data_IF_508719382902
#
_entry.id   IF_508719382902
#
_cell.length_a   1.000
_cell.length_b   1.000
_cell.length_c   1.000
_cell.angle_alpha   90.00
_cell.angle_beta   90.00
_cell.angle_gamma   90.00
#
_symmetry.space_group_name_H-M   'P 1'
#
loop_
_entity.id
_entity.type
_entity.pdbx_description
1 polymer ?
#
# COMPACT_ATOMS: atom_id res chain seq x y z
N UNK A 1 -66.54 -33.97 -6.00
CA UNK A 1 -65.46 -33.33 -6.11
C UNK A 1 -63.91 -33.76 -6.10
N UNK A 2 -62.93 -33.89 -7.33
CA UNK A 2 -61.99 -34.68 -7.19
C UNK A 2 -60.94 -33.79 -7.20
N UNK A 3 -59.74 -34.44 -6.13
CA UNK A 3 -58.78 -33.08 -5.39
C UNK A 3 -57.47 -33.69 -6.79
N UNK A 4 -57.33 -32.57 -7.56
CA UNK A 4 -56.20 -32.24 -8.63
C UNK A 4 -55.05 -33.00 -7.62
N UNK A 5 -54.24 -33.52 -8.44
CA UNK A 5 -52.86 -34.79 -7.66
C UNK A 5 -51.49 -33.25 -8.33
N UNK A 6 -51.81 -32.38 -8.21
CA UNK A 6 -50.69 -31.20 -8.76
C UNK A 6 -50.24 -30.49 -7.08
N UNK A 7 -51.29 -30.12 -6.79
CA UNK A 7 -50.96 -29.35 -5.14
C UNK A 7 -50.44 -30.28 -4.19
N UNK A 8 -50.21 -31.56 -4.23
CA UNK A 8 -49.33 -32.75 -3.77
C UNK A 8 -48.05 -31.95 -3.55
N UNK A 9 -47.48 -31.84 -4.56
CA UNK A 9 -46.36 -32.28 -5.23
C UNK A 9 -45.70 -30.76 -4.76
N UNK A 10 -46.18 -29.88 -4.67
CA UNK A 10 -45.74 -28.65 -4.68
C UNK A 10 -45.81 -28.35 -2.99
N UNK A 11 -46.38 -28.93 -2.01
CA UNK A 11 -46.49 -29.26 -1.04
C UNK A 11 -44.96 -30.00 -0.36
N UNK A 12 -45.14 -31.37 -0.77
CA UNK A 12 -43.80 -31.68 -0.75
C UNK A 12 -42.78 -31.23 -0.94
N UNK A 13 -42.75 -30.70 -1.91
CA UNK A 13 -41.48 -29.98 -2.32
C UNK A 13 -41.18 -28.94 -1.18
N UNK A 14 -42.19 -28.11 -0.62
CA UNK A 14 -42.05 -26.95 0.29
C UNK A 14 -41.31 -27.70 1.51
N UNK A 15 -42.44 -28.62 1.85
CA UNK A 15 -42.21 -29.01 3.18
C UNK A 15 -40.82 -29.95 3.22
N UNK A 16 -40.12 -30.52 2.16
CA UNK A 16 -38.88 -30.50 1.62
C UNK A 16 -37.44 -29.29 2.13
N UNK A 17 -38.11 -28.98 1.68
CA UNK A 17 -37.14 -27.76 1.86
C UNK A 17 -36.94 -27.27 3.31
N UNK A 18 -37.82 -27.39 4.17
CA UNK A 18 -37.99 -26.80 5.33
C UNK A 18 -36.99 -27.49 6.29
N UNK A 19 -36.78 -29.02 6.17
CA UNK A 19 -35.94 -29.50 7.10
C UNK A 19 -34.67 -29.82 7.13
N UNK A 20 -33.71 -28.82 6.50
CA UNK A 20 -32.35 -28.68 6.43
C UNK A 20 -32.07 -27.05 7.42
N UNK A 21 -32.40 -27.54 8.74
CA UNK A 21 -31.70 -26.53 9.14
C UNK A 21 -31.43 -27.43 11.10
N UNK A 22 -30.85 -27.96 11.49
CA UNK A 22 -29.27 -27.13 12.24
C UNK A 22 -28.27 -27.95 11.99
N UNK A 23 -27.69 -28.53 11.38
CA UNK A 23 -26.25 -28.84 11.78
C UNK A 23 -25.60 -28.12 12.59
N UNK A 24 -25.42 -27.87 14.08
CA UNK A 24 -24.67 -27.14 15.31
C UNK A 24 -23.19 -28.45 14.73
N UNK A 25 -23.09 -28.15 13.90
CA UNK A 25 -21.34 -28.39 13.95
C UNK A 25 -20.55 -26.66 13.95
N UNK A 26 -20.10 -26.91 15.45
CA UNK A 26 -19.20 -26.00 15.71
C UNK A 26 -18.21 -25.83 14.65
N UNK A 27 -18.13 -25.12 13.61
CA UNK A 27 -17.45 -24.63 12.57
C UNK A 27 -16.54 -23.95 13.62
N UNK A 28 -15.14 -24.03 14.32
CA UNK A 28 -14.33 -23.23 14.69
C UNK A 28 -14.26 -21.81 14.32
N UNK A 29 -15.54 -21.17 14.63
CA UNK A 29 -15.16 -19.47 14.02
C UNK A 29 -13.76 -19.36 14.45
N UNK A 30 -13.23 -18.89 13.34
CA UNK A 30 -11.64 -18.10 13.44
C UNK A 30 -11.39 -17.40 14.44
N UNK A 31 -10.97 -18.09 15.53
CA UNK A 31 -10.92 -16.49 16.63
C UNK A 31 -10.47 -15.77 16.13
N UNK A 32 -10.80 -14.42 15.84
CA UNK A 32 -10.18 -13.28 15.51
C UNK A 32 -8.55 -13.80 16.14
N UNK A 33 -7.38 -13.88 15.50
CA UNK A 33 -6.00 -13.73 15.82
C UNK A 33 -5.75 -12.22 15.69
N UNK A 34 -6.37 -12.03 17.02
CA UNK A 34 -6.35 -10.14 16.92
C UNK A 34 -5.63 -10.28 18.34
N UNK A 35 -4.48 -11.17 18.63
CA UNK A 35 -3.64 -11.06 19.60
C UNK A 35 -2.38 -10.93 18.92
N UNK A 36 -1.62 -9.50 18.70
CA UNK A 36 0.00 -9.39 17.97
C UNK A 36 0.36 -10.28 17.01
N UNK A 37 0.93 -9.57 16.05
CA UNK A 37 1.99 -9.05 15.47
C UNK A 37 2.72 -7.75 16.14
N UNK A 38 3.00 -7.56 17.29
CA UNK A 38 4.13 -7.07 17.90
C UNK A 38 3.10 -5.31 18.18
N UNK A 39 3.13 -4.89 19.26
CA UNK A 39 2.42 -3.43 19.58
C UNK A 39 3.73 -2.87 19.79
N UNK A 40 4.32 -2.64 18.49
CA UNK A 40 5.20 -1.65 18.55
C UNK A 40 4.57 -0.87 17.56
N UNK A 41 3.38 0.03 18.37
CA UNK A 41 3.02 1.00 17.70
C UNK A 41 3.42 1.77 16.77
N UNK A 42 2.83 2.98 15.99
CA UNK A 42 3.26 4.00 14.97
C UNK A 42 3.81 4.76 15.80
N UNK A 43 5.23 4.46 15.31
CA UNK A 43 6.22 5.92 16.69
C UNK A 43 7.14 6.42 15.43
N UNK A 44 5.96 7.35 14.84
CA UNK A 44 6.99 7.95 13.12
C UNK A 44 7.32 9.42 14.33
N UNK A 45 7.02 9.92 15.50
CA UNK A 45 8.04 10.95 16.31
C UNK A 45 8.97 10.13 16.65
N UNK A 46 9.88 9.15 16.36
CA UNK A 46 11.23 8.94 16.14
C UNK A 46 11.91 9.24 14.77
N UNK A 47 11.29 9.50 13.48
CA UNK A 47 11.68 9.77 12.51
C UNK A 47 11.57 11.31 12.45
N UNK A 48 11.34 12.53 13.30
CA UNK A 48 11.39 13.38 13.28
C UNK A 48 12.85 13.54 12.96
N UNK A 49 13.75 13.28 13.50
CA UNK A 49 15.46 13.78 12.91
C UNK A 49 16.45 12.86 12.70
N UNK A 50 16.56 13.00 11.23
CA UNK A 50 18.13 11.71 11.25
C UNK A 50 19.62 12.21 11.86
N UNK A 51 20.04 11.03 12.22
CA UNK A 51 21.08 11.06 13.03
C UNK A 51 22.71 13.09 11.85
N UNK A 52 23.10 12.94 12.95
CA UNK A 52 24.41 13.36 12.04
C UNK A 52 24.90 12.76 10.90
N UNK A 53 25.38 11.69 11.40
CA UNK A 53 26.12 10.82 10.74
C UNK A 53 25.00 10.37 9.25
N UNK A 54 23.73 9.83 9.77
CA UNK A 54 22.80 9.42 8.67
C UNK A 54 23.00 10.70 7.47
N UNK A 55 22.32 12.17 7.91
CA UNK A 55 22.23 12.95 6.57
C UNK A 55 23.53 13.29 6.30
N UNK A 56 24.47 12.99 6.75
CA UNK A 56 26.06 12.60 6.09
C UNK A 56 26.04 11.76 5.07
N UNK A 57 25.71 10.19 5.55
CA UNK A 57 25.84 9.42 4.52
C UNK A 57 24.55 9.65 3.37
N UNK A 58 23.84 10.49 3.34
CA UNK A 58 22.92 10.51 2.50
C UNK A 58 23.50 11.52 1.76
N UNK A 59 23.90 12.71 2.07
CA UNK A 59 24.38 13.79 1.15
C UNK A 59 25.74 13.31 0.28
N UNK A 60 26.38 12.52 1.16
CA UNK A 60 27.69 11.72 0.50
C UNK A 60 27.09 10.97 -0.72
N UNK A 61 26.11 10.43 -0.31
CA UNK A 61 25.14 9.49 -1.53
C UNK A 61 24.75 10.24 -2.73
N UNK A 62 24.00 11.04 -2.17
CA UNK A 62 23.23 12.19 -3.44
C UNK A 62 24.36 12.85 -3.92
N UNK A 63 25.71 12.90 -3.77
CA UNK A 63 26.59 13.62 -4.54
C UNK A 63 27.12 12.77 -5.50
N UNK A 64 27.59 11.50 -5.02
CA UNK A 64 27.61 10.64 -5.19
C UNK A 64 26.73 9.91 -6.73
N UNK A 65 25.46 9.63 -6.41
CA UNK A 65 24.74 9.72 -7.94
C UNK A 65 24.79 10.86 -8.45
N UNK A 66 24.87 12.22 -8.06
CA UNK A 66 25.04 12.75 -9.55
C UNK A 66 25.55 12.92 -10.01
N UNK A 67 27.52 12.97 -9.60
CA UNK A 67 28.32 12.85 -10.16
C UNK A 67 28.37 11.62 -11.45
N UNK A 68 27.87 10.06 -10.95
CA UNK A 68 27.69 9.18 -12.00
C UNK A 68 26.89 9.80 -12.76
N UNK A 69 25.23 10.52 -12.79
CA UNK A 69 24.65 10.52 -13.56
C UNK A 69 25.02 11.80 -14.75
N UNK A 70 25.78 13.06 -13.68
CA UNK A 70 26.20 13.95 -15.14
C UNK A 70 27.61 13.21 -15.95
N UNK A 71 27.97 11.98 -15.76
CA UNK A 71 28.76 10.94 -17.46
C UNK A 71 27.54 10.36 -18.15
N UNK A 72 26.31 10.10 -17.70
CA UNK A 72 24.97 9.41 -18.50
C UNK A 72 23.74 10.98 -18.84
N UNK A 73 24.06 11.38 -19.76
CA UNK A 73 22.78 12.66 -20.22
C UNK A 73 21.43 11.64 -20.09
N UNK A 74 20.78 11.67 -18.91
CA UNK A 74 19.31 11.31 -18.37
C UNK A 74 18.11 12.05 -18.88
N UNK A 75 18.10 13.02 -19.48
CA UNK A 75 17.11 14.17 -19.07
C UNK A 75 15.27 13.18 -18.95
N UNK A 76 14.62 13.51 -18.17
CA UNK A 76 13.12 13.06 -17.37
C UNK A 76 12.23 13.70 -18.46
N UNK A 77 11.74 13.69 -19.21
CA UNK A 77 10.55 14.39 -19.91
C UNK A 77 9.17 14.68 -19.01
N UNK A 78 8.97 13.98 -17.97
CA UNK A 78 8.41 14.62 -16.61
C UNK A 78 8.87 14.11 -15.13
N UNK A 79 8.95 15.34 -14.27
CA UNK A 79 9.18 15.37 -12.95
C UNK A 79 8.55 13.89 -12.36
N UNK A 80 8.81 13.27 -11.91
CA UNK A 80 8.20 11.97 -11.32
C UNK A 80 7.29 12.67 -9.75
N UNK A 81 8.85 13.39 -9.13
CA UNK A 81 8.47 14.41 -7.58
C UNK A 81 7.96 15.78 -8.39
N UNK A 82 6.99 16.34 -8.50
CA UNK A 82 6.53 17.41 -8.56
C UNK A 82 7.03 18.74 -7.34
N UNK A 83 8.01 19.48 -8.14
CA UNK A 83 8.00 20.85 -6.74
C UNK A 83 6.86 21.28 -6.23
N UNK A 84 5.63 21.33 -6.37
CA UNK A 84 4.52 21.70 -5.81
C UNK A 84 4.01 21.17 -4.96
N UNK A 85 4.32 19.88 -4.86
CA UNK A 85 3.78 18.69 -4.16
C UNK A 85 4.06 18.77 -2.41
N UNK A 86 3.37 18.70 -1.37
CA UNK A 86 3.75 19.16 -0.24
C UNK A 86 2.84 18.05 0.80
N UNK A 87 3.05 17.68 1.30
CA UNK A 87 2.26 16.56 2.08
C UNK A 87 1.93 17.80 3.10
N UNK A 88 1.96 18.45 3.55
CA UNK A 88 1.33 19.97 4.08
C UNK A 88 0.05 20.15 3.98
N UNK A 89 -0.25 19.98 2.34
CA UNK A 89 -1.87 20.07 1.76
C UNK A 89 -2.51 18.93 1.68
N UNK A 90 -1.92 17.84 2.34
CA UNK A 90 -2.91 16.67 2.16
C UNK A 90 -3.39 16.28 3.70
N UNK A 91 -4.11 15.98 4.13
CA UNK A 91 -5.53 15.32 5.16
C UNK A 91 -4.48 14.67 5.79
N UNK A 92 -4.33 14.59 7.10
CA UNK A 92 -3.08 14.34 7.98
C UNK A 92 -3.40 12.68 7.83
N UNK A 93 -3.79 12.08 7.90
CA UNK A 93 -3.96 10.46 7.49
C UNK A 93 -3.29 9.88 5.96
N UNK A 94 -3.68 11.01 5.01
CA UNK A 94 -3.20 11.04 3.58
C UNK A 94 -1.43 11.08 3.49
N UNK A 95 -1.12 11.64 4.55
CA UNK A 95 0.57 12.27 4.70
C UNK A 95 1.25 10.97 4.45
N UNK A 96 1.45 9.59 5.67
CA UNK A 96 1.75 8.46 5.50
C UNK A 96 1.86 7.49 4.38
N UNK A 97 0.97 7.76 3.82
CA UNK A 97 0.33 6.83 2.87
C UNK A 97 1.40 7.48 1.21
N UNK A 98 1.39 8.64 1.19
CA UNK A 98 1.77 9.35 -0.08
C UNK A 98 3.42 8.76 0.16
N UNK A 99 3.88 9.35 1.86
CA UNK A 99 5.63 9.17 1.57
C UNK A 99 5.72 7.99 1.71
N UNK A 100 4.76 6.88 2.11
CA UNK A 100 5.02 5.56 1.33
C UNK A 100 5.25 5.19 0.17
N UNK A 101 4.45 5.64 -0.68
CA UNK A 101 4.77 5.32 -2.03
C UNK A 101 5.25 6.17 -2.40
N UNK A 102 6.44 7.23 -2.33
CA UNK A 102 7.52 7.66 -2.86
C UNK A 102 8.74 7.04 -2.32
N UNK A 103 8.52 6.71 -1.16
CA UNK A 103 10.02 6.17 -0.08
C UNK A 103 10.02 4.81 -1.03
N UNK A 104 8.56 3.75 -1.20
CA UNK A 104 8.60 2.41 -2.56
C UNK A 104 9.35 2.87 -3.65
N UNK A 105 9.44 3.97 -3.79
CA UNK A 105 10.14 4.11 -5.36
C UNK A 105 11.51 4.11 -5.24
N UNK A 106 11.73 5.28 -4.58
CA UNK A 106 13.03 5.99 -3.85
C UNK A 106 14.08 4.04 -3.68
N UNK A 107 13.61 3.81 -2.88
CA UNK A 107 13.59 2.38 -2.44
C UNK A 107 14.36 1.18 -3.78
N UNK A 108 13.50 1.17 -4.57
CA UNK A 108 13.30 0.20 -5.75
C UNK A 108 14.26 0.71 -6.94
N UNK A 109 14.67 1.52 -7.15
CA UNK A 109 15.57 2.93 -7.76
C UNK A 109 16.92 2.55 -7.29
N UNK A 110 16.98 2.82 -5.54
CA UNK A 110 18.50 2.97 -5.34
C UNK A 110 18.88 1.74 -5.06
N UNK A 111 18.05 0.73 -4.87
CA UNK A 111 18.81 -1.16 -4.96
C UNK A 111 18.67 -1.79 -6.11
N UNK A 112 18.43 -0.84 -7.04
CA UNK A 112 18.73 -1.10 -8.47
C UNK A 112 19.73 -0.71 -9.14
N UNK A 113 20.68 -0.43 -8.05
CA UNK A 113 22.07 0.22 -8.62
C UNK A 113 23.41 -0.97 -8.98
N UNK A 114 23.29 -1.31 -9.50
CA UNK A 114 24.91 -2.34 -10.06
C UNK A 114 25.96 -1.80 -10.27
N UNK A 115 26.37 -0.28 -10.35
CA UNK A 115 27.63 0.23 -9.67
C UNK A 115 28.47 -0.61 -8.79
N UNK A 116 29.31 -1.34 -8.58
CA UNK A 116 29.70 -1.60 -7.31
C UNK A 116 30.73 -0.48 -6.20
N UNK A 117 31.30 0.35 -6.91
CA UNK A 117 31.48 1.72 -5.97
C UNK A 117 30.75 2.47 -5.03
N UNK A 118 29.41 2.52 -6.24
CA UNK A 118 28.04 3.65 -6.36
C UNK A 118 27.76 2.99 -5.03
N UNK A 119 27.25 1.71 -5.44
CA UNK A 119 26.65 0.63 -4.01
C UNK A 119 27.32 0.70 -2.89
N UNK A 120 28.69 0.75 -2.57
CA UNK A 120 29.18 1.00 -1.36
C UNK A 120 29.02 2.11 -0.89
N UNK A 121 28.82 3.46 -1.46
CA UNK A 121 27.86 4.42 -1.02
C UNK A 121 26.62 4.43 -0.41
N UNK A 122 25.61 3.68 -1.02
CA UNK A 122 24.16 3.98 -1.13
C UNK A 122 23.86 2.57 -0.34
N UNK A 123 24.42 1.86 -0.34
CA UNK A 123 23.99 0.47 1.03
C UNK A 123 23.57 1.28 2.07
N UNK A 124 24.14 1.85 2.69
CA UNK A 124 24.00 2.50 4.16
C UNK A 124 22.98 3.17 4.08
N UNK A 125 22.38 4.73 3.33
CA UNK A 125 21.18 5.31 2.95
C UNK A 125 19.94 4.30 3.05
N UNK A 126 20.49 3.01 1.97
CA UNK A 126 19.04 1.53 1.98
C UNK A 126 18.88 1.51 3.12
N UNK A 127 19.67 0.89 3.83
CA UNK A 127 19.55 0.12 5.13
C UNK A 127 18.53 1.31 6.22
N UNK A 128 18.56 2.21 6.09
CA UNK A 128 17.88 3.72 6.96
C UNK A 128 16.05 4.10 5.97
N UNK A 129 16.35 4.01 4.96
CA UNK A 129 15.21 3.80 4.00
C UNK A 129 14.26 2.46 4.73
N UNK A 130 14.80 1.76 4.31
CA UNK A 130 13.74 0.54 4.60
C UNK A 130 13.67 0.67 6.20
N UNK A 131 14.55 0.96 7.17
CA UNK A 131 14.08 0.54 8.17
C UNK A 131 13.00 2.20 8.88
N UNK A 132 12.85 3.16 8.37
CA UNK A 132 11.70 4.33 8.02
C UNK A 132 10.78 3.73 6.94
N UNK A 133 10.28 3.28 5.95
CA UNK A 133 9.64 2.15 5.60
C UNK A 133 8.79 1.66 6.60
N UNK A 134 9.75 0.35 6.98
CA UNK A 134 9.09 -0.09 8.02
C UNK A 134 8.27 0.17 8.93
N UNK A 135 8.49 1.43 9.84
CA UNK A 135 7.71 2.10 10.73
C UNK A 135 6.64 2.37 10.04
N UNK A 136 6.95 3.11 9.09
CA UNK A 136 5.74 3.84 8.13
C UNK A 136 4.34 2.56 7.93
N UNK A 137 4.50 1.40 7.06
CA UNK A 137 3.83 0.36 7.30
C UNK A 137 3.50 0.56 8.56
N UNK A 138 3.99 0.13 9.70
CA UNK A 138 3.12 -0.42 10.74
C UNK A 138 2.07 0.63 11.65
N UNK A 139 1.92 2.03 10.91
CA UNK A 139 0.94 3.17 11.33
C UNK A 139 -0.17 2.66 10.49
N UNK A 140 -0.33 1.58 9.55
CA UNK A 140 -1.53 1.29 9.14
C UNK A 140 -2.05 0.07 9.22
N UNK A 141 -3.37 0.28 10.30
CA UNK A 141 -4.06 -1.07 10.08
C UNK A 141 -4.53 -2.24 9.11
N UNK A 142 -4.27 -3.28 9.17
CA UNK A 142 -4.65 -4.36 8.17
C UNK A 142 -5.94 -4.10 7.63
N UNK A 143 -6.83 -3.68 8.27
CA UNK A 143 -8.12 -3.17 8.25
C UNK A 143 -8.63 -2.29 7.31
N UNK A 144 -7.85 -0.91 7.85
CA UNK A 144 -7.97 0.25 7.66
C UNK A 144 -7.14 0.25 5.68
N UNK A 145 -6.11 -0.47 5.47
CA UNK A 145 -5.65 -0.41 4.35
C UNK A 145 -6.80 -1.83 3.45
N UNK A 146 -7.45 -2.48 3.68
CA UNK A 146 -8.62 -3.30 3.38
C UNK A 146 -9.30 -2.42 2.58
N UNK A 147 -10.03 -1.83 4.07
CA UNK A 147 -11.54 -0.89 3.49
C UNK A 147 -11.32 0.29 2.45
N UNK A 148 -10.27 1.12 2.85
CA UNK A 148 -9.28 1.71 1.81
C UNK A 148 -9.42 1.91 0.49
N UNK A 149 -8.61 0.32 0.16
CA UNK A 149 -8.31 -0.19 -1.13
C UNK A 149 -9.73 -0.41 -1.94
N UNK A 150 -10.61 -1.01 -1.18
CA UNK A 150 -11.92 -1.63 -1.61
C UNK A 150 -13.15 -0.76 -1.65
N UNK A 151 -13.06 0.78 -1.28
CA UNK A 151 -13.76 1.52 -1.82
C UNK A 151 -13.33 2.15 -2.89
N UNK A 152 -11.86 2.19 -2.99
CA UNK A 152 -11.49 3.29 -3.98
C UNK A 152 -10.87 2.47 -5.32
N UNK A 153 -10.96 1.09 -5.36
CA UNK A 153 -11.36 0.09 -6.60
C UNK A 153 -11.63 0.70 -8.03
N UNK A 154 -12.94 0.61 -7.88
CA UNK A 154 -13.64 1.59 -9.11
C UNK A 154 -13.27 2.72 -9.57
N UNK A 155 -13.09 3.42 -8.65
CA UNK A 155 -12.25 4.82 -9.12
C UNK A 155 -10.97 4.48 -9.50
N UNK A 156 -10.49 3.96 -9.16
CA UNK A 156 -8.87 3.51 -9.93
C UNK A 156 -9.17 3.04 -11.12
N UNK A 157 -9.98 2.18 -11.19
CA UNK A 157 -10.03 1.40 -12.46
C UNK A 157 -10.18 2.18 -13.42
N UNK A 158 -11.73 3.17 -13.41
CA UNK A 158 -12.65 3.61 -13.97
C UNK A 158 -12.02 5.38 -14.70
N UNK A 159 -11.52 6.21 -13.71
CA UNK A 159 -11.20 7.19 -13.91
C UNK A 159 -9.75 7.84 -13.67
N UNK A 160 -9.08 6.74 -12.50
CA UNK A 160 -7.55 7.51 -12.29
C UNK A 160 -6.50 6.48 -13.84
N UNK A 161 -7.06 5.33 -14.15
CA UNK A 161 -6.34 5.00 -14.95
C UNK A 161 -7.14 5.72 -16.39
N UNK A 162 -8.23 5.94 -16.41
CA UNK A 162 -8.51 6.79 -17.25
C UNK A 162 -7.93 7.74 -17.86
N UNK A 163 -7.28 8.89 -16.64
CA UNK A 163 -6.61 10.13 -16.90
C UNK A 163 -5.45 9.92 -16.97
N UNK A 164 -4.90 8.80 -16.52
CA UNK A 164 -3.32 8.57 -16.97
C UNK A 164 -3.09 8.10 -18.48
N UNK A 165 -4.39 6.99 -18.81
CA UNK A 165 -4.10 6.54 -20.52
C UNK A 165 -4.85 7.78 -20.88
N UNK A 166 -5.47 8.84 -20.80
CA UNK A 166 -6.04 10.06 -21.57
C UNK A 166 -5.67 11.07 -20.87
N UNK A 167 -4.72 12.09 -20.81
CA UNK A 167 -4.31 13.41 -20.27
C UNK A 167 -5.49 14.05 -20.71
N UNK A 168 -5.88 14.32 -21.80
CA UNK A 168 -6.25 15.62 -22.36
C UNK A 168 -8.26 15.27 -21.81
N UNK A 169 -8.57 14.22 -21.30
CA UNK A 169 -9.81 13.89 -20.77
C UNK A 169 -9.76 13.88 -19.11
N UNK A 170 -8.69 13.84 -18.47
CA UNK A 170 -9.03 14.53 -17.07
C UNK A 170 -9.09 15.65 -16.79
N UNK A 171 -10.84 15.65 -16.01
CA UNK A 171 -11.25 16.77 -15.67
C UNK A 171 -11.20 16.73 -14.38
#
# INVERSE_FOLDING_TARGET
MKPDPAGGCVLLLLLLLCTVQTRSGEVPVPRPLSVSPDARGCHVAQLQSLSLEERQAFKTAKEALEERRLLKDSTCNSGLFFRAWDLGKLQVWERPMALQAELSLTLKVLASVTDQALWGIVKQPIHTLRHIHAQLRACESPGCLQASVTFNLFRLLTRDLRCVARPDLCA
#
